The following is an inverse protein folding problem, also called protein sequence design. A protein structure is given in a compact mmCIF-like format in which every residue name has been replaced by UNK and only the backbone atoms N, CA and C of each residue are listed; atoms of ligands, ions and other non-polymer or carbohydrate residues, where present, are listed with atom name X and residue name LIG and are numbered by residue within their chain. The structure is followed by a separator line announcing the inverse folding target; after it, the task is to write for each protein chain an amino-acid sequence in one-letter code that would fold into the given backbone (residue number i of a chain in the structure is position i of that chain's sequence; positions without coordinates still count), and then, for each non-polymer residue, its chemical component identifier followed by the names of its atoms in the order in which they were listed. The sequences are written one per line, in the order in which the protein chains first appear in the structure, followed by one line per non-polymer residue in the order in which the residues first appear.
data_IF_063132072411
#
_entry.id   IF_063132072411
#
_cell.length_a   1.000
_cell.length_b   1.000
_cell.length_c   1.000
_cell.angle_alpha   90.00
_cell.angle_beta   90.00
_cell.angle_gamma   90.00
#
_symmetry.space_group_name_H-M   'P 1'
#
loop_
_entity.id
_entity.type
_entity.pdbx_description
1 polymer ?
#
# COMPACT_ATOMS: atom_id res chain seq x y z
N UNK A 1 16.80 48.12 -23.19
CA UNK A 1 18.82 48.44 -23.13
C UNK A 1 19.29 46.83 -23.15
N UNK A 2 20.10 46.54 -24.01
CA UNK A 2 20.70 45.24 -24.47
C UNK A 2 21.94 45.02 -24.17
N UNK A 3 22.19 45.46 -22.27
CA UNK A 3 23.20 44.72 -21.90
C UNK A 3 23.90 43.83 -21.74
N UNK A 4 23.49 42.81 -21.96
CA UNK A 4 23.45 41.51 -22.02
C UNK A 4 24.56 40.96 -22.56
N UNK A 5 24.40 41.63 -23.77
CA UNK A 5 25.38 41.77 -24.98
C UNK A 5 26.82 42.30 -25.16
N UNK A 6 26.77 43.32 -24.60
CA UNK A 6 28.05 44.11 -24.17
C UNK A 6 29.24 43.28 -24.24
N UNK A 7 30.31 43.68 -25.34
CA UNK A 7 31.59 43.33 -25.38
C UNK A 7 32.58 43.68 -24.32
N UNK A 8 33.30 42.56 -24.09
CA UNK A 8 34.45 42.82 -23.00
C UNK A 8 35.35 44.04 -23.33
N UNK A 9 35.62 44.93 -21.95
CA UNK A 9 36.74 45.76 -22.26
C UNK A 9 37.58 45.49 -20.91
N UNK A 10 39.06 45.34 -21.07
CA UNK A 10 39.61 45.55 -19.80
C UNK A 10 39.58 46.40 -18.72
N UNK A 11 40.19 46.25 -17.62
CA UNK A 11 39.67 47.24 -16.34
C UNK A 11 40.28 48.39 -16.99
N UNK A 12 41.41 48.91 -17.17
CA UNK A 12 42.39 49.95 -17.82
C UNK A 12 41.18 50.69 -18.23
N UNK A 13 40.91 50.58 -19.24
CA UNK A 13 39.90 51.22 -20.42
C UNK A 13 38.27 51.54 -19.25
N UNK A 14 37.97 51.03 -18.35
CA UNK A 14 37.13 51.82 -17.57
C UNK A 14 37.33 52.48 -16.45
N UNK A 15 39.02 52.00 -16.33
CA UNK A 15 39.71 53.32 -15.22
C UNK A 15 39.73 54.90 -15.86
N UNK A 16 40.29 54.56 -17.49
CA UNK A 16 40.17 55.89 -18.36
C UNK A 16 38.97 56.39 -18.09
N UNK A 17 37.98 55.67 -18.68
CA UNK A 17 36.56 56.21 -18.64
C UNK A 17 36.34 57.12 -17.51
N UNK A 18 36.82 56.44 -16.45
CA UNK A 18 36.21 57.01 -15.26
C UNK A 18 36.65 58.50 -15.20
N UNK A 19 38.40 58.57 -15.59
CA UNK A 19 39.13 59.62 -15.52
C UNK A 19 38.78 60.89 -16.01
N UNK A 20 38.16 60.69 -18.07
CA UNK A 20 37.61 61.21 -18.78
C UNK A 20 36.33 61.74 -18.14
N UNK A 21 35.39 61.49 -17.15
CA UNK A 21 34.46 61.28 -16.59
C UNK A 21 32.87 61.19 -17.63
N UNK A 22 33.12 59.99 -18.42
CA UNK A 22 32.41 59.54 -19.87
C UNK A 22 31.50 58.52 -19.34
N UNK A 23 31.97 58.23 -18.20
CA UNK A 23 30.96 56.62 -17.79
C UNK A 23 29.52 57.42 -17.30
N UNK A 24 28.13 56.90 -17.55
CA UNK A 24 26.97 57.46 -17.16
C UNK A 24 26.39 56.85 -16.46
N UNK A 25 26.86 55.44 -16.46
CA UNK A 25 25.29 54.37 -15.54
C UNK A 25 26.65 53.22 -15.03
N UNK A 26 26.36 53.00 -14.21
CA UNK A 26 27.32 51.32 -14.01
C UNK A 26 26.06 50.44 -13.65
N UNK A 27 26.19 49.21 -13.56
CA UNK A 27 25.28 48.44 -12.74
C UNK A 27 26.34 47.05 -12.54
N UNK A 28 26.25 47.18 -11.05
CA UNK A 28 26.63 45.57 -10.82
C UNK A 28 25.99 44.09 -10.05
N UNK A 29 26.95 43.50 -10.65
CA UNK A 29 25.96 42.39 -10.48
C UNK A 29 26.49 41.71 -8.91
N UNK A 30 25.24 41.43 -8.16
CA UNK A 30 25.45 41.23 -6.73
C UNK A 30 26.07 39.67 -6.44
N UNK A 31 26.05 38.71 -7.71
CA UNK A 31 26.38 37.54 -7.86
C UNK A 31 27.79 37.01 -8.80
N UNK A 32 28.16 37.92 -9.37
CA UNK A 32 29.12 38.03 -10.64
C UNK A 32 29.78 38.77 -10.36
N UNK A 33 31.24 38.61 -10.47
CA UNK A 33 32.03 40.01 -10.49
C UNK A 33 32.03 40.83 -11.87
N UNK A 34 30.87 40.76 -12.78
CA UNK A 34 30.76 41.33 -14.27
C UNK A 34 30.07 42.72 -13.79
N UNK A 35 30.86 43.63 -14.03
CA UNK A 35 30.14 45.54 -13.81
C UNK A 35 29.75 45.47 -15.39
N UNK A 36 28.82 45.71 -15.34
CA UNK A 36 28.52 46.79 -16.73
C UNK A 36 28.36 48.36 -16.61
N UNK A 37 29.16 48.73 -17.56
CA UNK A 37 28.94 50.27 -17.62
C UNK A 37 28.78 51.10 -18.91
N UNK A 38 28.11 52.23 -18.94
CA UNK A 38 27.83 52.76 -20.34
C UNK A 38 28.23 53.81 -20.32
N UNK A 39 29.30 54.33 -21.56
CA UNK A 39 30.05 55.37 -21.54
C UNK A 39 29.75 55.85 -23.10
N UNK A 40 30.06 57.15 -23.06
CA UNK A 40 29.94 57.75 -24.34
C UNK A 40 31.00 57.93 -25.18
N UNK A 41 30.84 57.68 -26.24
CA UNK A 41 32.80 58.05 -27.21
C UNK A 41 32.13 58.97 -27.81
N UNK A 42 33.25 59.77 -27.44
CA UNK A 42 33.56 60.70 -29.16
C UNK A 42 33.94 60.62 -30.09
N UNK A 43 33.45 60.11 -31.18
CA UNK A 43 34.40 59.79 -32.66
C UNK A 43 34.65 60.86 -32.91
N UNK A 44 36.45 60.59 -33.34
CA UNK A 44 36.94 61.92 -33.75
C UNK A 44 36.49 62.10 -35.69
N UNK A 45 36.12 61.00 -35.96
CA UNK A 45 36.07 60.95 -37.39
C UNK A 45 34.23 60.78 -37.83
N UNK A 46 33.95 61.87 -38.07
CA UNK A 46 32.65 62.43 -38.83
C UNK A 46 32.70 63.88 -38.84
N UNK A 47 32.85 64.64 -40.01
CA UNK A 47 33.00 65.74 -40.47
C UNK A 47 31.33 66.55 -40.56
N UNK A 48 30.14 65.66 -40.56
CA UNK A 48 28.84 66.48 -40.70
C UNK A 48 27.61 65.77 -39.84
N UNK A 49 27.80 65.05 -38.53
CA UNK A 49 26.94 65.12 -37.47
C UNK A 49 27.21 64.67 -35.99
N UNK A 50 27.31 65.41 -35.38
CA UNK A 50 27.63 65.24 -33.87
C UNK A 50 26.91 64.26 -32.87
N UNK A 51 26.91 63.04 -33.63
CA UNK A 51 25.50 62.12 -32.60
C UNK A 51 27.04 61.32 -31.70
N UNK A 52 26.85 61.77 -30.53
CA UNK A 52 27.30 60.95 -28.85
C UNK A 52 26.62 59.50 -29.21
N UNK A 53 27.96 58.41 -29.42
CA UNK A 53 28.07 57.43 -29.79
C UNK A 53 27.75 56.62 -28.30
N UNK A 54 26.61 56.35 -27.34
CA UNK A 54 26.30 55.86 -26.66
C UNK A 54 26.50 53.74 -26.60
N UNK A 55 27.50 53.17 -25.92
CA UNK A 55 28.06 52.33 -25.88
C UNK A 55 27.86 51.46 -24.46
N UNK A 56 27.39 49.93 -24.45
CA UNK A 56 27.81 49.43 -23.05
C UNK A 56 29.16 48.61 -23.80
N UNK A 57 29.51 48.48 -22.23
CA UNK A 57 30.78 47.95 -22.17
C UNK A 57 30.75 46.96 -20.20
N UNK A 58 31.20 45.90 -20.74
CA UNK A 58 31.46 44.74 -19.66
C UNK A 58 33.35 44.75 -19.04
N UNK A 59 33.02 44.40 -17.88
CA UNK A 59 34.70 44.66 -17.21
C UNK A 59 34.57 43.71 -16.30
N UNK A 60 35.28 42.65 -16.03
CA UNK A 60 35.37 41.66 -15.13
C UNK A 60 36.41 42.25 -13.81
N UNK A 61 35.55 42.20 -12.51
CA UNK A 61 36.74 42.71 -11.29
C UNK A 61 37.07 41.58 -10.82
N UNK A 62 38.34 42.23 -10.01
CA UNK A 62 39.50 40.69 -9.38
C UNK A 62 38.00 40.23 -8.16
N UNK A 63 37.96 38.72 -8.16
CA UNK A 63 36.86 38.47 -6.89
C UNK A 63 37.45 38.49 -5.78
N UNK A 64 38.75 39.31 -5.07
CA UNK A 64 39.13 39.13 -3.86
C UNK A 64 39.56 40.46 -3.48
N UNK A 65 39.31 41.31 -4.34
CA UNK A 65 40.22 42.88 -3.82
C UNK A 65 38.66 43.75 -3.12
N UNK A 66 38.06 43.38 -2.53
CA UNK A 66 36.67 44.10 -2.27
C UNK A 66 36.89 45.72 -1.92
N UNK A 67 38.31 46.41 -1.32
CA UNK A 67 38.82 47.54 -1.11
C UNK A 67 38.73 48.28 -2.80
N UNK A 68 39.50 47.67 -3.71
CA UNK A 68 39.98 48.38 -5.20
C UNK A 68 38.04 48.77 -5.72
N UNK A 69 37.29 47.75 -5.38
CA UNK A 69 35.76 48.05 -5.35
C UNK A 69 35.13 49.31 -5.02
N UNK A 70 35.24 49.10 -3.58
CA UNK A 70 34.44 50.32 -2.69
C UNK A 70 35.40 51.50 -2.78
N UNK A 71 36.79 51.73 -3.71
CA UNK A 71 37.12 52.60 -3.69
C UNK A 71 36.88 53.78 -4.88
N UNK A 72 36.63 52.40 -6.24
CA UNK A 72 36.24 52.83 -7.75
C UNK A 72 34.71 52.83 -7.15
N UNK A 73 33.96 52.86 -6.75
CA UNK A 73 32.12 53.11 -6.09
C UNK A 73 32.54 54.39 -5.67
N UNK A 74 33.42 54.89 -4.30
CA UNK A 74 33.83 56.42 -3.96
C UNK A 74 33.85 56.92 -5.35
N UNK A 75 35.36 56.54 -5.91
CA UNK A 75 35.30 58.03 -6.76
C UNK A 75 34.48 58.23 -8.13
N UNK A 76 33.91 57.14 -8.55
CA UNK A 76 32.78 57.54 -9.51
C UNK A 76 31.38 58.09 -8.55
N UNK A 77 31.58 58.14 -7.72
CA UNK A 77 30.10 59.29 -6.72
C UNK A 77 30.69 60.35 -6.77
N UNK A 78 32.13 60.63 -6.58
CA UNK A 78 32.25 61.87 -6.08
C UNK A 78 32.89 62.54 -7.35
N UNK A 79 33.50 62.16 -8.28
CA UNK A 79 33.67 62.97 -9.51
C UNK A 79 32.06 63.15 -10.40
N UNK A 80 31.00 62.77 -10.23
CA UNK A 80 29.99 63.63 -10.85
C UNK A 80 29.55 63.11 -12.17
N UNK A 81 29.77 61.72 -12.47
CA UNK A 81 30.04 60.98 -13.75
C UNK A 81 28.61 60.63 -13.87
N UNK A 82 28.67 59.48 -12.48
CA UNK A 82 27.61 58.40 -12.55
C UNK A 82 26.16 58.89 -11.78
N UNK A 83 25.50 59.05 -12.88
CA UNK A 83 23.55 59.74 -12.40
C UNK A 83 23.08 58.42 -12.02
N UNK A 84 23.28 56.80 -11.93
CA UNK A 84 22.62 55.86 -11.60
C UNK A 84 23.49 54.59 -11.57
N UNK A 85 23.66 54.37 -9.85
CA UNK A 85 24.64 53.01 -9.25
C UNK A 85 23.04 51.89 -9.09
N UNK A 86 22.96 51.23 -10.01
CA UNK A 86 21.90 49.68 -9.54
C UNK A 86 22.51 48.54 -8.95
N UNK A 87 22.37 47.97 -8.34
CA UNK A 87 22.69 46.67 -7.83
C UNK A 87 21.46 45.74 -8.87
N UNK A 88 21.92 45.01 -9.64
CA UNK A 88 21.35 44.09 -10.36
C UNK A 88 20.03 43.35 -9.28
N UNK A 89 18.85 43.39 -9.62
CA UNK A 89 17.69 43.02 -8.62
C UNK A 89 18.16 41.36 -8.26
N UNK A 90 18.00 40.97 -7.30
CA UNK A 90 17.88 39.67 -6.26
C UNK A 90 16.96 38.85 -7.22
N UNK A 91 17.52 37.80 -7.67
CA UNK A 91 16.73 37.17 -8.32
C UNK A 91 15.03 36.43 -7.89
N UNK A 92 14.06 36.73 -8.30
CA UNK A 92 12.91 36.07 -7.31
C UNK A 92 12.86 34.54 -6.95
N UNK A 93 14.01 33.99 -7.83
CA UNK A 93 14.08 32.45 -6.55
C UNK A 93 14.91 32.99 -5.38
N UNK A 94 15.43 33.78 -4.74
CA UNK A 94 15.86 34.59 -3.76
C UNK A 94 14.66 34.67 -2.86
N UNK A 95 14.30 35.63 -3.15
CA UNK A 95 12.75 35.91 -2.54
C UNK A 95 11.83 34.79 -2.25
N UNK A 96 11.88 33.46 -3.02
CA UNK A 96 11.11 32.00 -2.79
C UNK A 96 11.48 30.76 -2.49
N UNK A 97 12.92 31.13 -1.80
CA UNK A 97 13.84 30.18 -1.38
C UNK A 97 13.25 30.10 -0.20
N UNK A 98 13.43 31.34 0.92
CA UNK A 98 12.90 30.99 2.09
C UNK A 98 11.64 30.43 2.79
N UNK A 99 10.69 30.91 2.33
CA UNK A 99 8.87 29.77 2.58
C UNK A 99 9.43 28.63 2.04
N UNK A 100 10.05 28.28 0.95
CA UNK A 100 10.22 27.15 0.43
C UNK A 100 11.11 26.12 1.66
N UNK A 101 11.86 26.42 1.82
CA UNK A 101 12.56 25.74 2.73
C UNK A 101 11.83 25.65 4.51
N UNK A 102 11.18 26.64 5.03
CA UNK A 102 10.57 26.55 6.03
C UNK A 102 9.77 25.29 5.45
N UNK A 103 8.68 25.51 4.68
CA UNK A 103 7.73 24.84 4.17
C UNK A 103 8.36 23.21 4.15
N UNK A 104 9.20 22.87 3.69
CA UNK A 104 9.31 21.43 3.67
C UNK A 104 8.90 20.58 4.95
N UNK A 105 9.51 20.66 6.04
CA UNK A 105 8.83 19.70 7.11
C UNK A 105 7.64 19.74 7.15
N UNK A 106 6.84 20.79 6.78
CA UNK A 106 5.34 20.75 7.06
C UNK A 106 4.70 19.42 5.83
N UNK A 107 5.45 19.96 4.57
CA UNK A 107 5.27 19.59 3.24
C UNK A 107 5.14 17.61 3.68
N UNK A 108 6.92 17.58 4.23
CA UNK A 108 6.84 15.84 4.69
C UNK A 108 5.85 15.42 5.51
N UNK A 109 6.06 16.29 6.76
CA UNK A 109 4.60 15.77 7.78
C UNK A 109 3.14 15.67 7.47
N UNK A 110 3.03 16.71 6.19
CA UNK A 110 1.53 16.27 5.74
C UNK A 110 1.63 15.27 4.94
N UNK A 111 2.81 15.02 3.91
CA UNK A 111 2.72 13.56 3.00
C UNK A 111 3.07 12.48 3.97
N UNK A 112 3.77 12.42 5.47
CA UNK A 112 4.01 11.18 6.14
C UNK A 112 2.18 11.21 6.71
N UNK A 113 1.54 11.96 7.41
CA UNK A 113 0.27 11.90 7.74
C UNK A 113 -0.59 11.15 6.48
N UNK A 114 -0.28 11.68 5.51
CA UNK A 114 -0.83 10.80 4.18
C UNK A 114 -0.60 9.78 3.73
N UNK A 115 0.30 8.99 3.61
CA UNK A 115 1.26 7.78 3.83
C UNK A 115 0.70 6.99 4.98
N UNK A 116 0.45 7.97 6.48
CA UNK A 116 -0.17 6.72 7.66
C UNK A 116 -1.32 6.23 7.29
N UNK A 117 -2.13 7.48 6.65
CA UNK A 117 -3.64 7.37 6.36
C UNK A 117 -3.64 6.29 5.73
N UNK A 118 -3.32 6.32 4.67
CA UNK A 118 -3.49 4.83 3.55
C UNK A 118 -2.74 3.70 3.74
N UNK A 119 -1.65 3.33 4.89
CA UNK A 119 -1.12 2.48 5.32
C UNK A 119 -2.47 1.67 6.37
N UNK A 120 -3.17 3.06 7.10
CA UNK A 120 -3.62 3.12 8.40
C UNK A 120 -4.90 2.41 7.71
N UNK A 121 -5.64 2.56 6.35
CA UNK A 121 -7.12 2.23 5.73
C UNK A 121 -6.68 0.82 5.06
N UNK A 122 -5.35 0.70 4.27
CA UNK A 122 -4.66 -1.03 4.32
C UNK A 122 -4.75 -1.68 5.70
N UNK A 123 -4.55 -1.73 6.49
CA UNK A 123 -4.96 -2.13 8.11
C UNK A 123 -5.54 -2.24 8.62
N UNK A 124 -6.70 -1.45 9.08
CA UNK A 124 -7.68 -1.89 9.76
C UNK A 124 -8.67 -2.44 8.71
N UNK A 125 -8.27 -3.18 7.44
CA UNK A 125 -9.00 -4.47 7.21
C UNK A 125 -7.78 -5.44 6.97
N UNK A 126 -6.80 -5.64 7.98
CA UNK A 126 -5.82 -6.29 7.94
C UNK A 126 -6.35 -6.88 9.71
N UNK A 127 -7.60 -6.63 10.14
CA UNK A 127 -8.32 -7.42 10.82
C UNK A 127 -9.51 -8.37 10.68
N UNK A 128 -9.60 -8.47 9.06
CA UNK A 128 -10.07 -9.59 8.63
C UNK A 128 -8.68 -10.21 7.68
N UNK A 129 -8.24 -11.29 8.58
CA UNK A 129 -7.32 -12.48 8.13
C UNK A 129 -6.82 -12.73 7.20
N UNK A 130 -6.24 -12.58 6.36
CA UNK A 130 -5.71 -13.19 5.17
C UNK A 130 -6.44 -14.95 5.50
N UNK A 131 -7.17 -15.28 5.08
CA UNK A 131 -7.31 -16.94 5.21
C UNK A 131 -7.12 -17.36 3.86
N UNK A 132 -5.82 -17.40 3.47
CA UNK A 132 -6.05 -18.61 2.62
C UNK A 132 -7.17 -19.58 2.76
N UNK A 133 -7.93 -19.69 1.81
CA UNK A 133 -9.06 -20.71 1.64
C UNK A 133 -8.32 -21.92 1.90
N UNK A 134 -9.02 -22.38 3.45
CA UNK A 134 -7.78 -23.86 3.32
C UNK A 134 -9.09 -24.46 2.88
N UNK A 135 -8.03 -25.32 1.72
CA UNK A 135 -8.85 -26.28 0.70
C UNK A 135 -10.16 -27.05 1.23
N UNK A 136 -10.91 -26.53 1.42
CA UNK A 136 -12.29 -27.46 1.39
C UNK A 136 -12.48 -28.70 0.12
N UNK A 137 -11.49 -29.42 0.47
CA UNK A 137 -11.92 -30.46 -0.32
C UNK A 137 -12.67 -31.36 0.00
N UNK A 138 -14.05 -31.65 -0.11
CA UNK A 138 -14.97 -32.40 0.14
C UNK A 138 -14.07 -34.00 -0.15
N UNK A 139 -13.99 -34.25 1.34
CA UNK A 139 -13.00 -35.74 1.04
C UNK A 139 -13.59 -36.90 0.40
N UNK A 140 -13.50 -37.13 -0.66
CA UNK A 140 -13.62 -38.31 -1.36
C UNK A 140 -12.87 -40.14 -0.73
N UNK A 141 -12.06 -39.46 -0.26
CA UNK A 141 -10.96 -40.56 0.02
C UNK A 141 -11.62 -41.65 0.62
N UNK A 142 -11.85 -42.86 0.94
CA UNK A 142 -12.36 -44.13 1.58
C UNK A 142 -10.89 -44.69 2.55
N UNK A 143 -11.74 -45.75 2.99
CA UNK A 143 -10.48 -46.76 3.33
C UNK A 143 -9.86 -47.63 2.34
N UNK A 144 -10.85 -47.85 1.34
CA UNK A 144 -10.37 -48.49 0.48
C UNK A 144 -8.89 -47.66 -0.47
N UNK A 145 -8.73 -46.64 -0.11
CA UNK A 145 -7.93 -45.52 -1.07
C UNK A 145 -6.27 -45.47 -0.45
N UNK A 146 -6.76 -46.49 0.73
CA UNK A 146 -5.43 -46.51 1.30
C UNK A 146 -4.94 -47.49 2.15
N UNK A 147 -4.27 -47.93 1.86
CA UNK A 147 -3.40 -49.32 1.81
C UNK A 147 -2.45 -49.48 2.78
N UNK A 148 -2.60 -50.76 3.65
CA UNK A 148 -1.83 -51.05 4.78
C UNK A 148 -1.94 -50.80 5.96
N UNK A 149 -3.43 -50.93 6.52
CA UNK A 149 -4.05 -50.38 7.11
C UNK A 149 -4.85 -51.34 8.12
N UNK A 150 -4.36 -52.74 8.01
CA UNK A 150 -4.76 -53.92 8.85
C UNK A 150 -4.40 -54.22 10.23
N UNK A 151 -3.74 -53.33 10.77
CA UNK A 151 -3.28 -53.22 12.32
C UNK A 151 -4.24 -52.04 12.73
N UNK A 152 -4.53 -50.90 12.07
CA UNK A 152 -5.21 -50.22 12.89
C UNK A 152 -6.27 -49.73 12.31
N UNK A 153 -6.84 -50.53 11.79
CA UNK A 153 -8.40 -50.69 11.35
C UNK A 153 -9.09 -50.88 12.12
N UNK A 154 -9.07 -51.51 13.35
CA UNK A 154 -10.05 -51.55 14.22
C UNK A 154 -10.32 -50.66 15.37
N UNK A 155 -8.99 -49.83 15.57
CA UNK A 155 -9.09 -48.43 16.44
C UNK A 155 -9.77 -47.34 15.55
N UNK A 156 -9.66 -47.12 14.05
CA UNK A 156 -9.90 -46.42 13.40
C UNK A 156 -11.22 -46.47 13.28
N UNK A 157 -12.18 -47.26 13.02
CA UNK A 157 -13.08 -48.02 12.73
C UNK A 157 -13.99 -47.25 14.29
N UNK A 158 -13.56 -47.78 15.61
CA UNK A 158 -14.24 -47.36 16.24
C UNK A 158 -14.70 -46.10 16.24
N UNK A 159 -13.67 -44.97 16.08
CA UNK A 159 -13.52 -43.39 15.74
C UNK A 159 -14.82 -43.04 14.59
N UNK A 160 -14.97 -43.91 13.33
CA UNK A 160 -16.11 -43.61 12.23
C UNK A 160 -17.00 -43.96 13.15
N UNK A 161 -17.58 -45.00 13.50
CA UNK A 161 -18.76 -45.05 14.58
C UNK A 161 -19.60 -43.95 15.44
N UNK A 162 -18.39 -43.39 16.30
CA UNK A 162 -18.30 -42.63 17.50
C UNK A 162 -18.79 -41.13 16.15
N UNK A 163 -18.09 -40.78 15.23
CA UNK A 163 -18.29 -39.62 14.53
C UNK A 163 -20.12 -40.03 13.74
N UNK A 164 -20.35 -40.97 13.61
CA UNK A 164 -21.64 -41.43 12.62
C UNK A 164 -22.82 -41.11 13.75
N UNK A 165 -22.82 -41.71 14.78
CA UNK A 165 -23.61 -41.66 16.06
C UNK A 165 -23.22 -41.24 17.24
N UNK A 166 -22.76 -39.67 17.71
CA UNK A 166 -22.61 -39.41 18.68
C UNK A 166 -23.44 -39.54 19.90
N UNK A 167 -24.83 -39.28 19.91
CA UNK A 167 -26.12 -39.55 20.34
C UNK A 167 -25.41 -41.17 21.35
N UNK A 168 -25.72 -42.49 20.32
CA UNK A 168 -25.51 -43.78 21.22
C UNK A 168 -24.00 -43.63 22.29
N UNK A 169 -23.10 -43.07 21.82
CA UNK A 169 -22.32 -43.08 22.65
C UNK A 169 -22.42 -42.15 24.02
N UNK A 170 -23.31 -40.76 23.80
CA UNK A 170 -23.89 -40.18 24.96
C UNK A 170 -24.92 -41.06 25.57
N UNK A 171 -25.73 -41.63 25.38
CA UNK A 171 -26.45 -42.24 25.91
C UNK A 171 -25.82 -43.28 26.84
N UNK A 172 -24.93 -44.34 26.27
CA UNK A 172 -23.69 -45.29 27.20
C UNK A 172 -23.43 -44.52 28.11
N UNK A 173 -23.42 -43.00 28.02
CA UNK A 173 -22.29 -42.65 29.14
C UNK A 173 -20.85 -42.83 29.08
N UNK A 174 -20.42 -43.11 27.69
CA UNK A 174 -19.05 -43.16 26.88
C UNK A 174 -18.36 -41.59 26.90
N UNK A 175 -17.02 -41.38 27.42
CA UNK A 175 -16.69 -40.02 27.32
C UNK A 175 -15.91 -40.09 26.08
N UNK A 176 -16.06 -39.39 24.59
CA UNK A 176 -15.17 -39.32 23.67
C UNK A 176 -13.95 -39.11 24.05
N UNK A 177 -13.43 -39.18 23.08
CA UNK A 177 -11.63 -39.23 22.53
C UNK A 177 -11.72 -37.92 22.23
N UNK A 178 -10.69 -36.57 23.05
CA UNK A 178 -10.11 -35.31 22.42
C UNK A 178 -9.83 -34.95 21.08
N UNK A 179 -8.93 -35.98 20.77
CA UNK A 179 -7.84 -35.57 20.04
C UNK A 179 -7.22 -37.00 19.48
N UNK A 180 -6.68 -37.36 18.24
CA UNK A 180 -5.86 -38.36 18.04
C UNK A 180 -4.39 -37.95 17.50
N UNK A 181 -3.21 -38.85 18.32
CA UNK A 181 -1.91 -38.55 17.73
C UNK A 181 -1.64 -39.30 16.32
N UNK A 182 -1.06 -39.36 15.25
CA UNK A 182 -1.00 -40.63 14.51
C UNK A 182 0.84 -39.68 14.25
N UNK A 183 1.35 -41.16 14.88
CA UNK A 183 3.02 -40.28 15.04
C UNK A 183 3.73 -41.64 13.75
N UNK A 184 5.05 -41.63 13.19
CA UNK A 184 5.86 -42.27 12.72
C UNK A 184 6.58 -41.97 11.78
N UNK A 185 7.03 -42.99 10.51
CA UNK A 185 7.90 -42.22 9.86
C UNK A 185 7.23 -41.74 8.82
N UNK A 186 7.89 -40.47 7.77
CA UNK A 186 7.70 -39.51 6.74
C UNK A 186 6.89 -40.51 5.86
N UNK A 187 5.66 -40.23 5.19
CA UNK A 187 5.52 -40.98 4.06
C UNK A 187 4.64 -42.29 4.39
N UNK A 188 4.37 -42.33 5.48
CA UNK A 188 3.01 -43.85 6.23
C UNK A 188 1.52 -43.45 6.18
N UNK A 189 1.15 -42.21 5.14
CA UNK A 189 0.12 -42.00 4.66
C UNK A 189 -0.59 -41.11 6.12
N UNK A 190 0.32 -40.59 7.17
CA UNK A 190 -1.08 -40.37 8.03
C UNK A 190 -1.94 -39.00 7.69
N UNK A 191 -1.63 -38.04 7.23
CA UNK A 191 -2.42 -37.01 6.57
C UNK A 191 -3.89 -37.86 5.52
N UNK A 192 -3.58 -38.72 4.96
CA UNK A 192 -4.37 -39.96 3.35
C UNK A 192 -5.06 -40.62 5.15
N UNK A 193 -4.84 -40.95 5.78
CA UNK A 193 -5.64 -41.65 6.66
C UNK A 193 -6.73 -40.86 7.50
N UNK A 194 -6.24 -39.55 7.81
CA UNK A 194 -6.88 -38.59 8.73
C UNK A 194 -7.98 -38.22 7.01
N UNK A 195 -7.85 -38.07 6.31
CA UNK A 195 -8.92 -37.84 5.23
C UNK A 195 -9.71 -38.75 4.75
N UNK A 196 -9.14 -40.25 5.08
CA UNK A 196 -9.94 -41.08 4.83
C UNK A 196 -11.11 -41.06 6.08
N UNK A 197 -10.61 -40.84 6.85
CA UNK A 197 -11.97 -41.24 8.76
C UNK A 197 -12.58 -40.26 7.94
N UNK A 198 -12.42 -39.05 7.40
CA UNK A 198 -13.40 -37.95 7.34
C UNK A 198 -14.47 -38.45 6.37
N UNK A 199 -13.69 -39.31 5.21
CA UNK A 199 -14.41 -39.89 4.17
C UNK A 199 -15.88 -40.61 4.99
N UNK A 200 -15.28 -41.87 5.58
CA UNK A 200 -15.75 -42.93 5.97
C UNK A 200 -16.94 -42.01 6.85
N UNK A 201 -16.28 -41.67 8.06
CA UNK A 201 -17.66 -41.16 8.80
C UNK A 201 -18.70 -39.79 8.04
N UNK A 202 -18.29 -39.55 6.69
CA UNK A 202 -19.17 -38.72 6.09
C UNK A 202 -19.54 -37.15 6.79
N UNK A 203 -18.40 -37.00 6.94
CA UNK A 203 -18.24 -35.84 7.84
C UNK A 203 -17.72 -34.64 6.66
N UNK A 204 -18.74 -33.32 6.87
CA UNK A 204 -19.12 -32.32 5.82
C UNK A 204 -17.30 -31.65 6.32
N UNK A 205 -17.22 -31.11 7.30
CA UNK A 205 -16.24 -30.09 7.54
C UNK A 205 -15.23 -30.92 8.41
N UNK A 206 -14.11 -31.12 6.97
CA UNK A 206 -12.76 -31.33 7.63
C UNK A 206 -12.07 -30.27 6.92
N UNK A 207 -10.77 -30.14 7.61
CA UNK A 207 -9.89 -29.11 7.58
C UNK A 207 -8.20 -29.41 8.06
N UNK A 208 -7.64 -29.47 7.30
CA UNK A 208 -6.20 -29.47 7.13
C UNK A 208 -5.01 -28.75 8.04
N UNK A 209 -4.94 -28.37 8.81
CA UNK A 209 -3.47 -27.31 8.95
C UNK A 209 -2.41 -27.86 8.92
N UNK A 210 -1.28 -26.82 8.76
CA UNK A 210 0.12 -27.32 8.98
C UNK A 210 0.42 -26.93 10.00
N UNK A 211 1.27 -27.47 10.71
CA UNK A 211 1.57 -26.96 12.02
C UNK A 211 2.64 -25.47 12.46
N UNK A 212 3.48 -25.20 10.63
CA UNK A 212 4.19 -24.65 10.52
C UNK A 212 3.34 -22.73 10.70
N UNK A 213 2.09 -23.26 9.97
CA UNK A 213 0.83 -22.05 9.84
C UNK A 213 0.64 -21.15 11.02
N UNK A 214 1.05 -21.57 11.78
CA UNK A 214 1.17 -21.10 13.50
C UNK A 214 2.34 -20.53 13.92
N UNK A 215 3.51 -20.50 13.26
CA UNK A 215 4.54 -20.07 13.79
C UNK A 215 4.82 -18.37 13.38
N UNK A 216 4.81 -17.39 14.51
CA UNK A 216 4.88 -16.40 13.51
C UNK A 216 5.46 -14.74 14.76
N UNK A 217 6.28 -14.44 14.35
CA UNK A 217 7.36 -13.50 14.96
C UNK A 217 6.34 -12.82 16.12
N UNK A 218 4.84 -12.52 16.12
CA UNK A 218 4.29 -11.45 17.50
C UNK A 218 3.45 -12.56 18.01
N UNK A 219 4.08 -12.62 18.96
CA UNK A 219 3.44 -13.16 20.36
C UNK A 219 1.82 -12.83 20.40
N UNK A 220 1.01 -13.90 20.55
CA UNK A 220 -0.50 -14.07 20.55
C UNK A 220 -1.39 -13.92 19.27
N UNK A 221 -0.78 -13.79 18.12
CA UNK A 221 -1.06 -13.83 16.48
C UNK A 221 -1.53 -15.74 16.13
N UNK A 222 -0.33 -16.52 16.73
CA UNK A 222 -0.67 -17.86 16.65
C UNK A 222 -2.17 -18.28 17.24
N UNK A 223 -2.28 -17.80 18.44
CA UNK A 223 -3.20 -18.70 19.82
C UNK A 223 -4.43 -18.00 19.13
N UNK A 224 -4.86 -16.65 18.39
CA UNK A 224 -5.92 -16.39 18.07
C UNK A 224 -5.62 -16.80 16.51
N UNK A 225 -5.24 -17.29 15.86
CA UNK A 225 -6.04 -18.33 14.48
C UNK A 225 -6.02 -19.38 15.25
N UNK A 226 -5.43 -20.21 16.17
CA UNK A 226 -6.35 -21.81 16.62
C UNK A 226 -7.72 -21.34 16.80
N UNK A 227 -7.79 -20.30 17.53
CA UNK A 227 -9.31 -19.98 18.37
C UNK A 227 -10.46 -19.61 16.88
N UNK A 228 -9.89 -18.73 15.80
CA UNK A 228 -10.55 -18.66 15.06
C UNK A 228 -10.90 -19.65 13.97
N UNK A 229 -10.16 -20.48 13.80
CA UNK A 229 -10.19 -21.98 13.09
C UNK A 229 -11.20 -22.94 13.58
N UNK A 230 -10.98 -23.23 14.59
CA UNK A 230 -11.95 -23.70 15.53
C UNK A 230 -13.24 -23.16 15.89
N UNK A 231 -13.65 -21.62 15.61
CA UNK A 231 -14.53 -21.26 15.40
C UNK A 231 -15.57 -21.02 14.20
N UNK A 232 -14.92 -21.12 13.30
CA UNK A 232 -15.34 -21.43 11.85
C UNK A 232 -15.66 -22.80 11.69
N UNK A 233 -14.96 -24.23 12.16
CA UNK A 233 -15.60 -25.44 12.09
C UNK A 233 -16.64 -25.77 12.56
N UNK A 234 -17.11 -24.80 13.80
CA UNK A 234 -18.05 -25.39 14.11
C UNK A 234 -19.91 -24.10 14.06
N UNK A 235 -18.78 -23.09 13.24
CA UNK A 235 -19.95 -22.35 12.34
C UNK A 235 -20.44 -23.25 10.84
N UNK A 236 -19.27 -23.95 10.23
CA UNK A 236 -19.62 -24.93 9.26
C UNK A 236 -20.54 -25.94 9.39
N UNK A 237 -19.77 -26.81 10.82
CA UNK A 237 -21.29 -27.96 11.57
C UNK A 237 -22.58 -27.39 11.56
N UNK A 238 -22.56 -26.13 12.63
CA UNK A 238 -24.66 -25.28 12.32
C UNK A 238 -24.81 -25.79 11.27
N UNK A 239 -24.28 -24.68 9.78
CA UNK A 239 -24.66 -24.56 9.25
C UNK A 239 -24.95 -25.71 7.81
N UNK A 240 -24.69 -26.50 7.92
CA UNK A 240 -24.68 -27.96 7.44
C UNK A 240 -25.52 -28.77 7.85
N UNK A 241 -26.06 -28.74 9.58
CA UNK A 241 -27.04 -29.40 10.08
C UNK A 241 -28.18 -28.44 9.64
N UNK A 242 -28.43 -27.34 9.65
CA UNK A 242 -29.59 -26.41 9.24
C UNK A 242 -29.78 -26.70 7.77
N UNK A 243 -28.84 -26.79 7.18
CA UNK A 243 -29.02 -27.68 5.50
C UNK A 243 -29.81 -29.17 5.29
N UNK A 244 -29.44 -30.01 6.15
CA UNK A 244 -29.37 -31.14 6.04
C UNK A 244 -31.37 -31.13 6.99
N UNK A 245 -31.59 -30.69 7.61
CA UNK A 245 -33.05 -30.13 8.59
C UNK A 245 -33.56 -29.80 7.35
N UNK A 246 -33.32 -28.61 6.91
CA UNK A 246 -34.53 -28.23 5.94
C UNK A 246 -34.53 -28.64 4.15
N UNK A 247 -33.02 -29.50 3.87
CA UNK A 247 -33.90 -30.29 3.07
C UNK A 247 -34.77 -31.55 3.22
N UNK A 248 -34.83 -32.02 4.41
CA UNK A 248 -35.59 -32.83 5.14
C UNK A 248 -36.77 -32.63 5.39
N UNK A 249 -37.22 -31.13 5.83
CA UNK A 249 -38.52 -30.41 5.82
C UNK A 249 -38.91 -29.99 4.30
N UNK A 250 -37.68 -29.53 3.44
CA UNK A 250 -38.28 -28.96 1.85
C UNK A 250 -38.62 -30.34 1.03
N UNK A 251 -38.78 -31.64 1.58
CA UNK A 251 -39.33 -32.50 0.69
C UNK A 251 -40.93 -32.41 0.45
N UNK A 252 -41.66 -31.56 1.28
CA UNK A 252 -42.85 -31.55 1.65
C UNK A 252 -43.55 -30.63 -0.07
N UNK A 253 -44.19 -31.78 -0.73
CA UNK A 253 -44.57 -30.79 -1.73
C UNK A 253 -45.17 -29.15 -1.56
N UNK A 254 -44.55 -28.47 -2.69
CA UNK A 254 -45.31 -27.25 -2.03
C UNK A 254 -46.64 -26.80 -2.18
N UNK A 255 -47.49 -27.55 -3.02
CA UNK A 255 -48.44 -27.64 -3.32
C UNK A 255 -49.69 -28.51 -2.31
N UNK A 256 -48.98 -29.11 -1.37
CA UNK A 256 -49.69 -29.62 0.18
C UNK A 256 -49.39 -28.67 1.36
N UNK A 257 -48.78 -27.48 1.42
CA UNK A 257 -48.73 -26.01 2.07
C UNK A 257 -49.44 -25.20 1.80
N UNK A 258 -50.50 -25.64 0.13
CA UNK A 258 -51.14 -24.41 -0.32
C UNK A 258 -52.88 -24.66 0.30
N UNK A 259 -52.91 -26.56 0.67
CA UNK A 259 -54.08 -26.96 0.87
C UNK A 259 -54.12 -26.87 2.46
N UNK A 260 -54.74 -26.27 3.14
CA UNK A 260 -54.16 -26.23 5.08
C UNK A 260 -55.28 -27.43 5.56
N UNK A 261 -54.57 -28.82 5.02
CA UNK A 261 -55.13 -29.96 5.79
C UNK A 261 -54.15 -30.56 6.55
N UNK A 262 -55.37 -31.05 8.12
CA UNK A 262 -53.93 -31.10 8.86
C UNK A 262 -53.58 -32.66 9.05
N UNK A 263 -52.44 -32.77 9.89
CA UNK A 263 -51.31 -33.57 9.65
C UNK A 263 -51.73 -35.17 9.88
N UNK A 264 -53.14 -35.60 10.14
CA UNK A 264 -54.12 -36.79 10.45
C UNK A 264 -54.49 -37.21 8.96
N UNK A 265 -54.68 -36.75 7.80
CA UNK A 265 -54.99 -36.78 7.18
C UNK A 265 -54.83 -37.10 5.88
N UNK A 266 -53.00 -37.25 6.34
CA UNK A 266 -51.87 -37.71 5.31
C UNK A 266 -51.66 -39.26 5.26
N UNK A 267 -52.17 -39.68 6.42
CA UNK A 267 -51.78 -41.61 6.11
C UNK A 267 -52.93 -41.96 5.42
N UNK A 268 -54.16 -41.06 5.36
CA UNK A 268 -55.34 -42.30 4.36
C UNK A 268 -54.91 -41.88 3.11
N UNK A 269 -54.59 -41.38 2.60
CA UNK A 269 -53.61 -40.33 1.19
C UNK A 269 -52.60 -41.63 0.53
N UNK A 270 -52.27 -41.75 1.47
CA UNK A 270 -50.97 -42.77 1.07
C UNK A 270 -51.50 -44.20 0.64
N UNK A 271 -52.90 -44.93 1.52
CA UNK A 271 -53.22 -46.04 1.69
C UNK A 271 -54.47 -46.39 0.82
N UNK A 272 -55.23 -45.05 -0.04
CA UNK A 272 -55.84 -44.73 -1.20
C UNK A 272 -55.81 -46.10 -2.20
N UNK A 273 -54.51 -46.15 -2.97
CA UNK A 273 -54.27 -46.85 -4.25
C UNK A 273 -54.38 -48.38 -4.06
N UNK A 274 -54.10 -48.81 -2.44
CA UNK A 274 -54.41 -50.15 -2.45
C UNK A 274 -55.89 -50.73 -2.29
N UNK A 275 -56.49 -49.63 -1.82
CA UNK A 275 -57.59 -50.08 -1.73
C UNK A 275 -58.42 -49.87 -2.95
N UNK A 276 -58.37 -49.29 -3.48
CA UNK A 276 -59.38 -49.22 -5.42
C UNK A 276 -59.23 -50.09 -6.26
N UNK A 277 -57.94 -51.02 -6.19
CA UNK A 277 -57.13 -51.99 -6.90
C UNK A 277 -57.73 -53.57 -6.79
N UNK A 278 -58.08 -53.55 -5.52
CA UNK A 278 -58.87 -55.00 -5.30
C UNK A 278 -59.96 -55.35 -5.22
N UNK A 279 -61.25 -55.32 -6.47
CA UNK A 279 -61.90 -55.74 -6.79
C UNK A 279 -62.06 -56.57 -8.03
#
# INVERSE_FOLDING_TARGET
DNYRKAPESPLSHLWEAIQHQMVQKVLLSSGSSILYYKYKSTGEDNIDNNETNVSWRRTRLPPNQPQMVREMMQTLQSRGGCSDVQVLPDSWTSRLAQPMLAALPFVYLFFLYRMVQHFSNQHANLSSMDEKPHDKSSSTTTFADVAGLDAILPDVQEIVHYLRNPTTFQALGARPPRGILLHGPPGCGKTLLAKAVSGEAAVDAFCACNASDFVEVFVGRGAARVRHLFAQLRQQARQNQHRKASMAAGWIPQWLARHGMPINAWWWWWWWPSFMLGG
#
